data_IF_056051371473
#
_entry.id   IF_056051371473
#
_cell.length_a   1.000
_cell.length_b   1.000
_cell.length_c   1.000
_cell.angle_alpha   90.00
_cell.angle_beta   90.00
_cell.angle_gamma   90.00
#
_symmetry.space_group_name_H-M   'P 1'
#
loop_
_entity.id
_entity.type
_entity.pdbx_description
1 polymer ?
#
# COMPACT_ATOMS: atom_id res chain seq x y z
N UNK A 1 1.16 16.92 11.79
CA UNK A 1 0.04 17.46 12.29
C UNK A 1 -0.99 18.09 11.53
N UNK A 2 -1.87 17.27 11.57
CA UNK A 2 -3.22 17.90 10.39
C UNK A 2 -3.89 19.01 10.44
N UNK A 3 -4.13 20.27 10.24
CA UNK A 3 -4.22 21.52 10.56
C UNK A 3 -5.00 22.24 9.33
N UNK A 4 -6.52 22.24 9.29
CA UNK A 4 -6.95 23.08 8.23
C UNK A 4 -7.93 24.20 8.65
N UNK A 5 -7.63 25.52 8.62
CA UNK A 5 -8.29 26.68 8.99
C UNK A 5 -9.41 26.86 7.56
N UNK A 6 -10.47 27.09 8.09
CA UNK A 6 -12.02 27.34 7.51
C UNK A 6 -11.52 29.09 6.74
N UNK A 7 -11.74 28.69 5.26
CA UNK A 7 -11.64 29.95 4.00
C UNK A 7 -12.84 30.82 4.40
N UNK A 8 -12.38 31.89 3.82
CA UNK A 8 -13.91 32.77 3.94
C UNK A 8 -14.84 32.25 2.88
N UNK A 9 -15.61 32.39 3.05
CA UNK A 9 -17.66 32.39 2.33
C UNK A 9 -17.03 30.37 2.16
N UNK A 10 -16.68 29.92 2.66
CA UNK A 10 -16.38 28.16 3.20
C UNK A 10 -17.49 27.64 3.81
N UNK A 11 -18.44 26.82 2.88
CA UNK A 11 -19.42 25.91 4.04
C UNK A 11 -19.16 25.06 4.57
N UNK A 12 -20.06 24.63 6.11
CA UNK A 12 -19.01 23.49 7.10
C UNK A 12 -18.55 22.35 6.50
N UNK A 13 -19.59 21.90 5.46
CA UNK A 13 -19.66 20.65 4.26
C UNK A 13 -18.49 20.65 3.36
N UNK A 14 -17.87 21.83 3.11
CA UNK A 14 -16.32 21.81 2.20
C UNK A 14 -15.19 21.81 3.02
N UNK A 15 -15.14 22.14 4.20
CA UNK A 15 -14.14 21.94 5.16
C UNK A 15 -14.45 20.79 5.77
N UNK A 16 -15.21 19.92 5.98
CA UNK A 16 -15.53 18.43 6.47
C UNK A 16 -14.51 17.62 4.91
N UNK A 17 -15.34 18.24 3.79
CA UNK A 17 -14.28 17.51 2.48
C UNK A 17 -13.07 17.44 3.01
N UNK A 18 -12.59 18.63 2.56
CA UNK A 18 -11.28 18.95 2.88
C UNK A 18 -10.00 18.17 3.84
N UNK A 19 -10.92 18.34 5.19
CA UNK A 19 -10.33 17.65 5.95
C UNK A 19 -10.36 15.83 5.75
N UNK A 20 -11.42 15.39 5.32
CA UNK A 20 -11.37 13.78 5.07
C UNK A 20 -9.98 13.44 4.15
N UNK A 21 -10.19 14.32 2.92
CA UNK A 21 -9.12 14.29 1.76
C UNK A 21 -8.09 14.49 2.91
N UNK A 22 -7.48 15.15 3.52
CA UNK A 22 -5.93 15.70 3.66
C UNK A 22 -5.46 14.60 5.07
N UNK A 23 -6.64 14.08 5.68
CA UNK A 23 -6.46 12.97 6.57
C UNK A 23 -6.26 11.44 5.99
N UNK A 24 -7.13 11.65 4.76
CA UNK A 24 -6.76 10.23 3.90
C UNK A 24 -4.82 10.43 3.19
N UNK A 25 -5.26 11.54 2.75
CA UNK A 25 -3.85 11.80 1.70
C UNK A 25 -2.53 11.62 2.87
N UNK A 26 -2.80 11.76 4.25
CA UNK A 26 -1.56 11.95 5.06
C UNK A 26 -1.19 10.45 5.35
N UNK A 27 -2.32 9.09 5.29
CA UNK A 27 -2.22 8.31 5.64
C UNK A 27 -2.17 7.59 7.34
N UNK A 28 -2.15 8.64 7.79
CA UNK A 28 -2.37 8.65 9.45
C UNK A 28 -2.94 7.69 10.03
N UNK A 29 -3.84 7.21 9.17
CA UNK A 29 -5.19 6.48 9.47
C UNK A 29 -4.40 5.11 9.01
N UNK A 30 -3.84 5.39 8.33
CA UNK A 30 -3.42 3.84 7.99
C UNK A 30 -2.69 3.11 8.57
N UNK A 31 -1.09 3.93 8.92
CA UNK A 31 -0.27 4.19 9.96
C UNK A 31 -0.65 3.35 11.29
N UNK A 32 -1.52 4.24 11.87
CA UNK A 32 -2.03 3.66 13.11
C UNK A 32 -2.68 2.84 13.16
N UNK A 33 -3.26 2.54 11.90
CA UNK A 33 -3.89 0.82 11.89
C UNK A 33 -3.13 -0.05 11.97
N UNK A 34 -1.88 0.16 11.14
CA UNK A 34 -0.99 -0.89 11.05
C UNK A 34 0.01 -0.98 12.21
N UNK A 35 -0.40 0.07 13.03
CA UNK A 35 0.95 -0.07 14.19
C UNK A 35 -0.17 -0.18 15.54
N UNK A 36 -1.42 -0.46 15.58
CA UNK A 36 -2.58 -1.37 16.50
C UNK A 36 -2.27 -2.41 17.17
N UNK A 37 -1.50 -3.15 16.70
CA UNK A 37 -1.07 -4.41 17.77
C UNK A 37 0.37 -4.40 17.32
N UNK A 38 0.82 -4.88 18.46
CA UNK A 38 2.20 -5.52 18.60
C UNK A 38 2.72 -6.65 17.05
N UNK A 39 3.43 -6.12 16.34
CA UNK A 39 4.05 -7.31 15.09
C UNK A 39 5.10 -8.24 15.95
N UNK A 40 5.33 -9.64 15.68
CA UNK A 40 6.39 -9.98 16.34
C UNK A 40 7.24 -10.11 15.10
N UNK A 41 8.81 -9.95 15.72
CA UNK A 41 9.57 -9.62 14.40
C UNK A 41 9.92 -11.21 13.91
N UNK A 42 10.14 -10.76 12.67
CA UNK A 42 10.64 -11.72 11.20
C UNK A 42 12.10 -12.33 11.94
N UNK A 43 12.24 -13.99 12.01
CA UNK A 43 13.26 -14.42 12.06
C UNK A 43 14.37 -14.28 10.86
N UNK A 44 15.00 -14.82 11.09
CA UNK A 44 16.42 -14.23 9.88
C UNK A 44 15.98 -15.40 8.36
N UNK A 45 15.40 -16.68 9.03
CA UNK A 45 15.61 -17.39 8.02
C UNK A 45 13.68 -17.04 7.10
N UNK A 46 12.76 -16.46 7.96
CA UNK A 46 11.18 -15.93 7.68
C UNK A 46 11.83 -14.58 6.57
N UNK A 47 12.47 -13.98 7.29
CA UNK A 47 13.18 -12.72 6.47
C UNK A 47 13.78 -13.11 5.17
N UNK A 48 14.75 -14.17 4.81
CA UNK A 48 15.50 -14.73 3.76
C UNK A 48 14.32 -15.32 2.89
N UNK A 49 13.61 -16.48 3.27
CA UNK A 49 12.44 -17.13 2.60
C UNK A 49 11.52 -15.87 1.62
N UNK A 50 11.02 -14.69 2.19
CA UNK A 50 10.11 -13.56 1.78
C UNK A 50 10.97 -12.54 0.76
N UNK A 51 12.31 -12.34 1.29
CA UNK A 51 13.03 -11.98 0.40
C UNK A 51 12.83 -12.79 -1.41
N UNK A 52 13.51 -14.06 -0.82
CA UNK A 52 13.23 -14.81 -1.77
C UNK A 52 12.14 -15.10 -3.01
N UNK A 53 10.97 -15.23 -2.49
CA UNK A 53 9.68 -15.07 -2.92
C UNK A 53 9.26 -13.32 -3.91
N UNK A 54 9.78 -12.57 -3.09
CA UNK A 54 9.68 -11.51 -3.71
C UNK A 54 10.83 -11.07 -4.75
N UNK A 55 11.74 -11.70 -5.20
CA UNK A 55 12.71 -11.69 -6.40
C UNK A 55 11.94 -12.68 -7.32
N UNK A 56 11.63 -13.67 -6.86
CA UNK A 56 11.32 -14.68 -7.79
C UNK A 56 9.97 -14.20 -8.33
N UNK A 57 9.08 -13.53 -7.92
CA UNK A 57 8.02 -13.30 -8.76
C UNK A 57 8.60 -11.99 -9.51
N UNK A 58 9.54 -11.04 -8.85
CA UNK A 58 10.43 -9.66 -9.65
C UNK A 58 10.29 -10.39 -10.84
N UNK A 59 11.04 -11.44 -11.22
CA UNK A 59 11.96 -11.90 -12.17
C UNK A 59 10.64 -12.70 -13.03
N UNK A 60 9.42 -13.32 -12.55
CA UNK A 60 8.46 -13.68 -13.61
C UNK A 60 7.29 -12.09 -14.22
N UNK A 61 7.21 -11.30 -13.22
CA UNK A 61 6.87 -10.06 -13.61
C UNK A 61 7.42 -9.51 -14.92
N UNK A 62 8.78 -9.53 -14.62
CA UNK A 62 9.34 -8.41 -15.88
C UNK A 62 9.86 -9.66 -17.39
N UNK A 63 9.80 -10.40 -17.05
CA UNK A 63 9.69 -11.21 -18.00
C UNK A 63 8.41 -11.35 -18.88
N UNK A 64 7.09 -11.20 -18.31
CA UNK A 64 6.13 -11.52 -18.59
C UNK A 64 6.06 -9.59 -19.48
N UNK A 65 6.35 -8.75 -18.90
CA UNK A 65 6.35 -7.37 -19.20
C UNK A 65 6.86 -6.94 -20.30
N UNK A 66 8.36 -8.05 -20.09
CA UNK A 66 9.40 -7.98 -21.49
C UNK A 66 7.94 -9.42 -22.60
N UNK A 67 7.58 -9.86 -22.60
CA UNK A 67 6.19 -10.94 -23.61
C UNK A 67 5.48 -9.63 -23.86
N UNK A 68 5.11 -8.46 -23.35
CA UNK A 68 3.55 -7.82 -23.83
C UNK A 68 2.77 -8.31 -22.86
N UNK A 69 2.78 -9.55 -21.99
CA UNK A 69 1.31 -10.61 -21.42
C UNK A 69 1.11 -10.11 -19.69
N UNK A 70 1.28 -9.33 -19.08
CA UNK A 70 1.61 -8.47 -18.41
C UNK A 70 0.43 -8.16 -18.26
N UNK A 71 -0.84 -8.98 -17.59
CA UNK A 71 -2.23 -8.21 -16.83
C UNK A 71 -2.14 -8.48 -15.29
N UNK A 72 -3.54 -7.87 -15.58
CA UNK A 72 -3.72 -8.10 -13.48
C UNK A 72 -4.34 -9.90 -13.31
N UNK A 73 -4.46 -10.57 -14.37
CA UNK A 73 -4.57 -11.83 -13.94
C UNK A 73 -3.59 -12.99 -13.83
N UNK A 74 -2.80 -12.21 -14.86
CA UNK A 74 -0.67 -12.85 -14.48
C UNK A 74 -0.59 -12.71 -13.62
N UNK A 75 -0.37 -11.60 -13.09
CA UNK A 75 -0.39 -11.29 -11.44
C UNK A 75 -1.03 -12.55 -10.48
N UNK A 76 -1.84 -12.80 -10.65
CA UNK A 76 -3.15 -13.69 -9.85
C UNK A 76 -2.45 -15.05 -9.92
N UNK A 77 -1.64 -15.22 -11.05
CA UNK A 77 -1.55 -16.62 -11.45
C UNK A 77 0.08 -16.95 -11.62
N UNK A 78 0.86 -16.00 -11.36
CA UNK A 78 2.26 -16.37 -10.88
C UNK A 78 2.15 -16.59 -9.37
N UNK A 79 1.22 -15.65 -8.29
CA UNK A 79 1.38 -16.04 -7.14
C UNK A 79 0.99 -17.41 -6.61
N UNK A 80 -0.51 -17.93 -7.73
CA UNK A 80 -0.68 -19.29 -7.17
C UNK A 80 -0.01 -20.35 -7.41
N UNK A 81 1.29 -19.91 -8.79
CA UNK A 81 2.40 -20.67 -9.18
C UNK A 81 3.59 -21.14 -8.72
N UNK A 82 3.72 -19.90 -7.38
CA UNK A 82 5.11 -20.19 -6.56
C UNK A 82 4.47 -20.31 -5.35
#
# INVERSE_FOLDING_TARGET
>A
MIHIKRKEKETTESLIRRFSRRVQQSGVLRQVRKLRYRAIEKSKSARRNEALYKVKIRKEIDKLKKLGKFDDEALRDIKKRI
#
